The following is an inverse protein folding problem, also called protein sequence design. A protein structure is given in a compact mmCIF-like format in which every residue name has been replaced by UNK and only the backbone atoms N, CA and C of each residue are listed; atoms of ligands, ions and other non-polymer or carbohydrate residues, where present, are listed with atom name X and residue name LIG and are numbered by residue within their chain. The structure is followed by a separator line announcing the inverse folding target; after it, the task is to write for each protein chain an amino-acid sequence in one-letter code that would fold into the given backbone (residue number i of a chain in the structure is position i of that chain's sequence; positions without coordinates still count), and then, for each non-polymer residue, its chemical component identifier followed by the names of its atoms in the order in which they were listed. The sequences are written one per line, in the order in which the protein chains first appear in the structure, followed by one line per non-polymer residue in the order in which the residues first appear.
data_IF_083020045961
#
_entry.id   IF_083020045961
#
_cell.length_a   1.000
_cell.length_b   1.000
_cell.length_c   1.000
_cell.angle_alpha   90.00
_cell.angle_beta   90.00
_cell.angle_gamma   90.00
#
_symmetry.space_group_name_H-M   'P 1'
#
loop_
_entity.id
_entity.type
_entity.pdbx_description
1 polymer ?
#
# COMPACT_ATOMS: atom_id res chain seq x y z
N UNK A 1 9.65 -20.24 7.61
CA UNK A 1 10.62 -19.22 8.01
C UNK A 1 10.28 -17.66 8.13
N UNK A 2 10.02 -17.40 8.63
CA UNK A 2 9.78 -15.68 9.16
C UNK A 2 11.12 -14.70 7.93
N UNK A 3 10.09 -13.96 7.30
CA UNK A 3 10.84 -13.00 6.56
C UNK A 3 11.40 -12.05 7.44
N UNK A 4 12.76 -11.47 7.18
CA UNK A 4 13.06 -10.32 7.50
C UNK A 4 12.60 -9.12 6.79
N UNK A 5 11.59 -7.93 7.56
CA UNK A 5 11.10 -6.95 6.98
C UNK A 5 11.67 -5.51 7.15
N UNK A 6 11.91 -5.08 6.30
CA UNK A 6 12.58 -3.42 6.35
C UNK A 6 11.45 -2.74 5.89
N UNK A 7 10.38 -3.05 4.92
CA UNK A 7 9.71 -1.76 4.86
C UNK A 7 8.23 -2.41 4.51
N UNK A 8 7.14 -0.99 5.35
CA UNK A 8 5.61 -2.27 4.79
C UNK A 8 5.14 -0.84 3.90
N UNK A 9 5.15 -1.08 2.71
CA UNK A 9 4.50 0.10 1.88
C UNK A 9 3.15 0.03 1.58
N UNK A 10 2.44 1.10 1.78
CA UNK A 10 1.32 1.73 1.65
C UNK A 10 0.47 1.96 0.07
N UNK A 11 -0.07 1.19 -0.39
CA UNK A 11 -0.69 1.56 -1.46
C UNK A 11 -2.47 1.78 -1.63
N UNK A 12 -3.24 2.14 -2.90
CA UNK A 12 -4.13 2.06 -3.00
C UNK A 12 -4.73 1.37 -4.46
N UNK A 13 -5.99 0.77 -4.21
CA UNK A 13 -6.02 -0.51 -5.04
C UNK A 13 -5.80 0.45 -6.84
N UNK A 14 -6.07 1.82 -6.90
CA UNK A 14 -6.39 2.70 -7.97
C UNK A 14 -7.81 1.94 -8.72
N UNK A 15 -8.34 1.91 -7.71
CA UNK A 15 -10.17 1.45 -8.15
C UNK A 15 -11.16 2.63 -7.31
N UNK A 16 -12.18 2.15 -7.91
CA UNK A 16 -13.80 2.60 -6.88
C UNK A 16 -13.38 2.54 -5.39
N UNK A 17 -13.62 2.98 -4.74
CA UNK A 17 -13.96 2.71 -3.36
C UNK A 17 -15.01 1.29 -2.95
N UNK A 18 -16.17 1.18 -3.96
CA UNK A 18 -17.09 0.56 -3.78
C UNK A 18 -16.49 -1.19 -4.17
N UNK A 19 -15.15 -0.94 -4.43
CA UNK A 19 -14.98 -2.14 -5.56
C UNK A 19 -14.73 -3.32 -4.48
N UNK A 20 -15.09 -4.60 -5.10
CA UNK A 20 -14.98 -5.61 -3.70
C UNK A 20 -13.44 -6.59 -4.10
N UNK A 21 -13.73 -7.18 -3.03
CA UNK A 21 -12.16 -7.87 -2.45
C UNK A 21 -12.09 -8.74 -3.70
N UNK A 22 -13.23 -9.70 -4.06
CA UNK A 22 -13.22 -10.85 -4.72
C UNK A 22 -12.85 -10.03 -6.19
N UNK A 23 -13.56 -9.01 -6.44
CA UNK A 23 -13.13 -8.17 -7.78
C UNK A 23 -11.65 -7.96 -7.76
N UNK A 24 -10.63 -7.50 -7.18
CA UNK A 24 -9.83 -7.43 -6.77
C UNK A 24 -9.12 -8.35 -6.88
N UNK A 25 -9.05 -9.80 -6.11
CA UNK A 25 -8.27 -10.75 -6.37
C UNK A 25 -8.33 -11.53 -8.10
N UNK A 26 -9.52 -10.99 -8.38
CA UNK A 26 -10.04 -11.47 -9.73
C UNK A 26 -9.30 -10.44 -10.79
N UNK A 27 -8.93 -9.16 -10.69
CA UNK A 27 -7.96 -8.41 -11.26
C UNK A 27 -6.08 -8.97 -11.43
N UNK A 28 -5.68 -9.30 -10.26
CA UNK A 28 -5.19 -10.57 -10.31
C UNK A 28 -4.27 -11.48 -10.89
N UNK A 29 -5.54 -12.47 -10.52
CA UNK A 29 -5.04 -13.70 -11.48
C UNK A 29 -5.69 -13.41 -12.54
N UNK A 30 -6.12 -12.21 -13.26
CA UNK A 30 -6.35 -11.84 -14.99
C UNK A 30 -4.77 -11.42 -15.04
N UNK A 31 -4.06 -10.84 -14.45
CA UNK A 31 -2.50 -10.53 -14.82
C UNK A 31 -1.80 -11.50 -14.94
N UNK A 32 -2.02 -12.90 -14.24
CA UNK A 32 -1.47 -13.98 -14.72
C UNK A 32 -0.09 -14.05 -12.90
N UNK A 33 -0.81 -13.13 -11.99
CA UNK A 33 -0.27 -13.60 -10.86
C UNK A 33 -0.33 -14.36 -10.01
N UNK A 34 0.81 -15.67 -9.32
CA UNK A 34 0.26 -16.24 -8.74
C UNK A 34 -0.04 -16.17 -7.11
N UNK A 35 -0.08 -15.04 -6.88
CA UNK A 35 0.08 -14.54 -5.45
C UNK A 35 -0.16 -13.19 -5.81
N UNK A 36 -1.00 -12.45 -4.68
CA UNK A 36 -2.14 -11.44 -4.81
C UNK A 36 -0.65 -10.00 -4.77
N UNK A 37 -1.23 -9.22 -5.83
CA UNK A 37 -0.42 -7.38 -4.95
C UNK A 37 -0.38 -6.92 -3.46
N UNK A 38 -0.89 -7.62 -2.70
CA UNK A 38 -0.79 -6.78 -1.08
C UNK A 38 -1.15 -7.47 -0.44
N UNK A 39 -0.61 -8.36 1.36
CA UNK A 39 -0.73 -9.01 2.28
C UNK A 39 -2.06 -8.29 2.63
N UNK A 40 -2.48 -7.36 2.55
CA UNK A 40 -3.77 -6.89 3.57
C UNK A 40 -4.15 -5.74 2.37
N UNK A 41 -5.34 -5.66 2.28
CA UNK A 41 -6.54 -4.37 2.20
C UNK A 41 -7.50 -4.30 2.81
N UNK A 42 -7.92 -2.69 2.84
CA UNK A 42 -8.78 -1.58 4.04
C UNK A 42 -10.13 -1.33 2.91
N UNK A 43 -11.05 -1.97 3.42
CA UNK A 43 -12.47 -1.77 2.03
C UNK A 43 -12.68 -0.25 3.00
N UNK A 44 -13.64 0.00 2.45
CA UNK A 44 -14.04 1.73 2.67
C UNK A 44 -15.09 1.76 3.63
N UNK A 45 -15.66 1.03 4.67
CA UNK A 45 -15.78 0.65 5.95
C UNK A 45 -14.82 0.61 6.79
N UNK A 46 -13.41 0.69 6.26
CA UNK A 46 -12.28 0.77 7.36
C UNK A 46 -11.74 -1.04 7.67
N UNK A 47 -12.74 -1.76 6.88
CA UNK A 47 -12.65 -3.16 8.22
C UNK A 47 -10.74 -3.45 6.74
N UNK A 48 -10.11 -4.15 7.05
CA UNK A 48 -8.75 -4.72 7.17
C UNK A 48 -9.06 -6.36 6.80
N UNK A 49 -8.95 -6.85 5.58
CA UNK A 49 -8.89 -8.13 5.61
C UNK A 49 -7.84 -8.65 4.82
N UNK A 50 -7.14 -9.60 5.52
CA UNK A 50 -5.69 -10.36 4.65
C UNK A 50 -5.75 -11.23 3.43
N UNK A 51 -5.05 -10.89 2.48
CA UNK A 51 -5.21 -11.73 1.48
C UNK A 51 -3.95 -12.47 0.94
N UNK A 52 -3.26 -12.91 1.97
CA UNK A 52 -2.27 -13.99 1.52
C UNK A 52 -0.91 -13.69 2.74
N UNK A 53 -0.72 -14.69 3.54
CA UNK A 53 0.07 -15.17 4.54
C UNK A 53 1.77 -13.74 4.54
N UNK A 54 1.63 -13.15 5.59
CA UNK A 54 3.07 -12.37 5.35
C UNK A 54 4.16 -12.76 5.13
N UNK A 55 4.10 -14.13 5.47
CA UNK A 55 5.60 -15.14 5.43
C UNK A 55 5.97 -15.11 4.02
N UNK A 56 5.10 -14.79 3.20
CA UNK A 56 5.39 -14.93 1.59
C UNK A 56 5.56 -13.20 0.71
N UNK A 57 6.49 -13.34 -0.14
CA UNK A 57 6.31 -11.85 -0.57
C UNK A 57 5.04 -11.84 -1.44
N UNK A 58 4.40 -10.95 -1.65
CA UNK A 58 3.20 -10.09 -2.32
C UNK A 58 3.99 -9.41 -3.69
N UNK A 59 2.88 -9.22 -4.76
CA UNK A 59 3.23 -8.69 -5.88
C UNK A 59 3.22 -6.75 -5.74
N UNK A 60 3.67 -6.33 -4.77
CA UNK A 60 3.40 -4.93 -4.51
C UNK A 60 4.47 -4.20 -5.00
N UNK A 61 5.26 -4.25 -5.26
CA UNK A 61 6.69 -3.14 -5.35
C UNK A 61 7.89 -3.97 -6.31
N UNK A 62 7.66 -3.98 -7.79
CA UNK A 62 8.62 -4.94 -8.26
C UNK A 62 10.18 -4.17 -7.10
N UNK A 63 10.92 -5.29 -7.38
CA UNK A 63 12.32 -5.20 -6.74
C UNK A 63 12.20 -5.33 -5.37
N UNK A 64 11.18 -5.00 -4.24
CA UNK A 64 11.04 -4.64 -3.38
C UNK A 64 10.28 -5.47 -2.70
N UNK A 65 9.93 -6.58 -2.78
CA UNK A 65 9.05 -7.58 -2.69
C UNK A 65 9.27 -8.34 -1.32
N UNK A 66 10.93 -8.66 -1.56
CA UNK A 66 11.44 -9.84 -0.68
C UNK A 66 11.15 -9.47 0.17
N UNK A 67 11.75 -7.91 0.90
CA UNK A 67 11.36 -7.78 2.51
C UNK A 67 10.64 -6.64 3.19
N UNK A 68 9.64 -6.59 1.73
CA UNK A 68 8.65 -6.09 2.42
C UNK A 68 7.20 -6.79 2.69
N UNK A 69 6.48 -5.76 3.39
CA UNK A 69 4.43 -6.56 3.70
C UNK A 69 4.24 -5.04 2.58
N UNK A 70 3.12 -5.28 2.23
CA UNK A 70 2.03 -4.81 1.17
C UNK A 70 0.81 -4.66 1.39
N UNK A 71 0.68 -3.43 1.88
CA UNK A 71 -1.31 -2.98 2.37
C UNK A 71 -1.32 -1.94 1.50
N UNK A 72 -2.99 -2.21 1.86
CA UNK A 72 -3.74 -1.18 0.42
C UNK A 72 -4.59 -0.66 1.33
N UNK A 73 -5.60 0.83 0.26
CA UNK A 73 -6.95 0.72 0.57
C UNK A 73 -7.38 0.14 -0.48
N UNK A 74 -8.56 0.62 -0.11
CA UNK A 74 -9.68 0.03 -1.54
C UNK A 74 -10.21 1.99 -2.49
N UNK A 75 -9.32 2.23 -3.30
CA UNK A 75 -9.86 3.33 -3.77
C UNK A 75 -8.71 4.28 -4.75
N UNK A 76 -8.76 5.23 -4.25
CA UNK A 76 -7.40 5.89 -5.25
C UNK A 76 -7.24 6.81 -6.89
N UNK A 77 -9.05 6.39 -7.22
CA UNK A 77 -9.28 7.00 -8.55
C UNK A 77 -10.88 7.45 -8.34
N UNK A 78 -10.86 8.92 -8.61
CA UNK A 78 -12.05 9.80 -8.80
C UNK A 78 -12.69 9.59 -9.91
N UNK A 79 -14.18 9.81 -9.91
CA UNK A 79 -15.09 9.48 -10.75
C UNK A 79 -15.12 9.77 -12.34
N UNK A 80 -13.58 10.86 -12.41
CA UNK A 80 -12.85 10.66 -13.77
C UNK A 80 -11.60 10.51 -14.47
N UNK A 81 -11.27 9.12 -13.43
CA UNK A 81 -10.62 8.61 -13.89
C UNK A 81 -9.03 8.97 -13.24
N UNK A 82 -8.81 9.93 -12.53
CA UNK A 82 -8.02 10.66 -11.78
C UNK A 82 -7.52 10.15 -10.76
N UNK A 83 -5.79 10.16 -10.36
CA UNK A 83 -5.29 9.63 -8.54
C UNK A 83 -5.68 10.42 -7.99
N UNK A 84 -6.19 10.34 -7.11
CA UNK A 84 -6.93 11.21 -5.71
C UNK A 84 -6.87 9.84 -4.56
N UNK A 85 -6.61 11.13 -3.41
CA UNK A 85 -6.32 10.61 -2.35
C UNK A 85 -7.87 10.74 -1.80
N UNK A 86 -8.92 9.05 -1.58
CA UNK A 86 -10.45 9.44 -1.53
C UNK A 86 -10.68 8.59 -0.47
N UNK A 87 -10.00 8.44 0.52
CA UNK A 87 -10.03 7.54 1.80
C UNK A 87 -10.88 8.01 2.67
N UNK A 88 -12.09 7.01 3.08
CA UNK A 88 -12.78 7.53 3.71
C UNK A 88 -12.61 7.85 5.25
N UNK A 89 -13.10 8.41 6.14
CA UNK A 89 -12.54 8.51 7.48
C UNK A 89 -12.27 7.00 8.39
N UNK A 90 -13.12 6.64 7.93
CA UNK A 90 -13.40 4.89 8.14
C UNK A 90 -12.04 4.33 7.96
N UNK A 91 -11.94 4.07 6.67
CA UNK A 91 -10.29 3.72 5.91
C UNK A 91 -8.83 4.56 6.83
N UNK A 92 -9.16 5.87 7.15
CA UNK A 92 -8.16 6.30 7.80
C UNK A 92 -7.70 5.52 8.95
N UNK A 93 -8.44 5.30 9.91
CA UNK A 93 -8.19 4.69 10.90
C UNK A 93 -7.85 2.99 10.82
N UNK A 94 -9.07 2.67 10.22
CA UNK A 94 -8.31 1.32 9.78
C UNK A 94 -6.88 0.71 9.42
N UNK A 95 -6.73 1.88 8.66
CA UNK A 95 -5.38 1.82 8.16
C UNK A 95 -4.57 1.86 9.01
N UNK A 96 -4.79 3.04 10.25
CA UNK A 96 -3.34 3.39 11.05
C UNK A 96 -3.57 2.43 11.96
N UNK A 97 -4.75 1.69 12.23
CA UNK A 97 -4.88 0.29 13.01
C UNK A 97 -4.05 -0.73 12.52
N UNK A 98 -4.47 -0.58 11.31
CA UNK A 98 -3.46 -2.14 10.78
C UNK A 98 -1.89 -1.63 11.14
N UNK A 99 -1.46 -0.31 10.56
CA UNK A 99 0.06 -0.20 10.43
C UNK A 99 0.48 -0.18 11.86
N UNK A 100 -0.35 0.45 13.28
CA UNK A 100 0.23 -0.13 14.12
C UNK A 100 0.44 -1.63 14.65
N UNK A 101 -0.39 -2.52 14.41
CA UNK A 101 -0.18 -3.88 14.49
C UNK A 101 1.20 -4.36 13.58
N UNK A 102 1.27 -4.31 12.29
CA UNK A 102 2.83 -4.22 11.90
C UNK A 102 3.65 -3.94 12.23
N UNK A 103 3.83 -2.48 13.06
CA UNK A 103 4.74 -2.30 13.95
C UNK A 103 4.96 -2.82 14.79
N UNK A 104 4.17 -3.49 15.47
CA UNK A 104 4.57 -4.97 16.30
C UNK A 104 4.68 -5.60 16.16
N UNK A 105 4.93 -6.57 15.22
CA UNK A 105 5.65 -7.49 14.30
C UNK A 105 7.15 -7.12 13.61
N UNK A 106 6.86 -6.09 13.03
CA UNK A 106 7.89 -5.21 12.36
C UNK A 106 8.48 -4.18 12.79
N UNK A 107 8.96 -3.94 14.30
CA UNK A 107 9.48 -2.51 14.76
C UNK A 107 10.32 -2.05 13.93
N UNK A 108 11.18 -2.33 13.55
CA UNK A 108 12.43 -2.18 12.65
C UNK A 108 12.21 -1.81 10.67
N UNK A 109 10.67 -1.93 10.51
CA UNK A 109 10.12 -1.85 9.43
C UNK A 109 10.06 -0.01 8.78
N UNK A 110 10.31 0.15 7.65
CA UNK A 110 10.12 1.94 7.58
C UNK A 110 8.95 1.98 6.82
N UNK A 111 7.83 2.61 7.11
CA UNK A 111 6.69 2.65 6.15
C UNK A 111 6.50 4.09 5.45
N UNK A 112 6.03 3.65 4.03
CA UNK A 112 6.36 4.29 3.09
C UNK A 112 5.22 3.94 2.07
N UNK A 113 5.08 4.78 1.03
CA UNK A 113 3.74 4.85 -0.10
C UNK A 113 4.97 4.28 -1.02
N UNK A 114 3.98 3.86 -1.52
CA UNK A 114 4.44 3.20 -3.36
C UNK A 114 5.37 4.26 -3.92
N UNK A 115 4.95 5.63 -4.05
CA UNK A 115 5.30 6.54 -4.89
C UNK A 115 6.88 6.95 -4.05
N UNK A 116 6.82 6.26 -2.97
CA UNK A 116 8.29 6.68 -2.14
C UNK A 116 9.77 6.34 -2.53
N UNK A 117 9.31 5.05 -3.54
CA UNK A 117 10.67 4.40 -4.33
C UNK A 117 10.99 5.03 -5.52
N UNK A 118 10.24 5.68 -5.43
CA UNK A 118 10.85 7.28 -6.65
C UNK A 118 12.03 7.26 -6.59
N UNK A 119 12.82 7.91 -7.69
CA UNK A 119 14.18 7.95 -7.77
C UNK A 119 13.75 9.82 -7.41
N UNK A 120 15.15 10.10 -6.61
CA UNK A 120 15.46 11.89 -6.12
C UNK A 120 16.32 12.04 -7.21
N UNK A 121 16.01 12.74 -8.33
CA UNK A 121 16.83 12.93 -9.20
C UNK A 121 17.92 14.38 -9.30
N UNK A 122 17.35 15.18 -8.01
CA UNK A 122 17.98 16.25 -8.27
C UNK A 122 18.78 16.61 -6.75
N UNK A 123 18.38 15.18 -6.19
CA UNK A 123 19.37 14.93 -4.67
C UNK A 123 18.96 16.12 -3.44
N UNK A 124 17.92 16.18 -3.18
CA UNK A 124 17.10 17.19 -2.27
C UNK A 124 16.90 16.70 -0.80
N UNK A 125 16.88 15.05 -0.86
CA UNK A 125 16.43 14.06 -0.05
C UNK A 125 15.42 13.50 -0.12
N UNK A 126 14.22 14.03 -0.79
CA UNK A 126 12.65 13.97 -0.79
C UNK A 126 12.45 13.36 -2.14
N UNK A 127 11.43 13.16 -2.07
CA UNK A 127 11.11 12.48 -3.62
C UNK A 127 9.44 13.93 -4.13
N UNK A 128 9.98 14.80 -4.91
CA UNK A 128 9.47 15.60 -5.68
C UNK A 128 8.37 14.71 -6.25
N UNK A 129 6.94 15.70 -6.27
CA UNK A 129 6.02 15.36 -7.22
C UNK A 129 6.42 14.81 -8.49
N UNK A 130 7.14 16.12 -8.94
CA UNK A 130 7.97 15.34 -10.99
C UNK A 130 8.42 14.10 -10.79
N UNK A 131 8.96 13.88 -9.72
CA UNK A 131 10.14 12.33 -9.51
C UNK A 131 9.28 11.48 -9.44
N UNK A 132 7.99 11.61 -9.23
CA UNK A 132 7.20 9.88 -8.69
C UNK A 132 7.04 9.10 -9.88
N UNK A 133 7.47 8.19 -10.32
CA UNK A 133 6.89 6.99 -11.25
C UNK A 133 5.36 6.92 -10.75
N UNK A 134 5.19 6.77 -9.84
CA UNK A 134 3.33 6.50 -9.69
C UNK A 134 3.03 7.44 -8.86
N UNK A 135 1.83 7.64 -8.52
CA UNK A 135 1.10 8.74 -8.13
C UNK A 135 0.80 7.67 -6.44
N UNK A 136 0.53 6.44 -6.69
CA UNK A 136 -0.16 5.42 -5.66
C UNK A 136 0.73 5.43 -3.91
N UNK A 137 0.41 5.67 -2.86
CA UNK A 137 -1.27 5.17 -2.52
C UNK A 137 -1.73 7.00 -2.37
N UNK A 138 -1.43 7.77 -3.19
CA UNK A 138 -2.07 9.22 -3.63
C UNK A 138 -1.87 10.08 -2.93
N UNK A 139 -0.92 10.18 -1.20
CA UNK A 139 -0.92 10.82 -0.55
C UNK A 139 0.31 10.56 0.20
N UNK A 140 1.40 11.23 1.19
CA UNK A 140 2.42 11.15 1.71
C UNK A 140 2.82 10.11 3.06
N UNK A 141 2.55 9.16 2.77
CA UNK A 141 2.51 7.93 4.04
C UNK A 141 3.50 8.64 4.77
N UNK A 142 4.93 8.43 4.60
CA UNK A 142 6.47 8.59 5.69
C UNK A 142 5.83 9.93 6.65
N UNK A 143 5.18 11.20 5.99
CA UNK A 143 4.86 11.98 7.12
C UNK A 143 3.67 11.55 7.97
N UNK A 144 2.57 11.09 7.53
CA UNK A 144 1.28 10.57 7.68
C UNK A 144 1.40 9.90 8.75
N UNK A 145 2.52 8.56 8.77
CA UNK A 145 2.59 7.63 10.05
C UNK A 145 4.09 7.82 10.35
N UNK A 146 4.57 8.79 10.92
CA UNK A 146 5.70 9.11 11.59
C UNK A 146 6.02 8.80 12.80
N UNK A 147 4.62 8.98 13.22
CA UNK A 147 4.65 8.36 14.89
C UNK A 147 4.70 7.40 15.13
N UNK A 148 4.05 6.51 14.15
CA UNK A 148 3.67 4.65 14.51
C UNK A 148 5.25 4.25 14.59
#
# INVERSE_FOLDING_TARGET
MARKIKKIFVHCTASRQSWSVDALLKEFRNKGWHYPGYHWVVTADGKYMQLMTEDLPSNGVKGHNYDSVNVAYMGGISRTGKAIDNRTEEQKAGLRQLLKELRQRYPDAKIMGHRDISPDNNHNGVVDPWERIKECPCFDAIPEYADI
#
